data_IF_184793678726
#
_entry.id   IF_184793678726
#
_cell.length_a   1.000
_cell.length_b   1.000
_cell.length_c   1.000
_cell.angle_alpha   90.00
_cell.angle_beta   90.00
_cell.angle_gamma   90.00
#
_symmetry.space_group_name_H-M   'P 1'
#
loop_
_entity.id
_entity.type
_entity.pdbx_description
1 polymer ?
#
# COMPACT_ATOMS: atom_id res chain seq x y z
N UNK A 1 -5.30 -7.13 18.03
CA UNK A 1 -4.46 -6.06 16.62
C UNK A 1 -3.64 -7.19 17.04
N UNK A 2 -2.36 -7.01 17.34
CA UNK A 2 -1.44 -8.14 17.38
C UNK A 2 -1.97 -9.49 17.18
N UNK A 3 -3.12 -10.28 17.55
CA UNK A 3 -3.74 -11.42 17.71
C UNK A 3 -3.93 -12.04 16.23
N UNK A 4 -4.63 -10.73 14.96
CA UNK A 4 -5.81 -10.79 14.20
C UNK A 4 -4.05 -10.83 13.35
N UNK A 5 -2.57 -9.58 13.00
CA UNK A 5 -1.90 -9.61 12.38
C UNK A 5 -1.09 -10.84 13.04
N UNK A 6 -0.97 -11.58 13.61
CA UNK A 6 -0.52 -13.03 13.98
C UNK A 6 -1.07 -14.17 12.95
N UNK A 7 -2.91 -13.84 13.42
CA UNK A 7 -3.52 -14.96 11.98
C UNK A 7 -3.32 -14.90 10.73
N UNK A 8 -2.73 -13.30 10.12
CA UNK A 8 -2.89 -13.26 8.86
C UNK A 8 -1.31 -14.04 8.63
N UNK A 9 0.01 -14.12 9.56
CA UNK A 9 1.06 -14.38 9.31
C UNK A 9 0.48 -16.10 9.57
N UNK A 10 -0.51 -17.06 10.38
CA UNK A 10 -0.28 -18.18 9.80
C UNK A 10 -1.33 -18.57 8.72
N UNK A 11 -1.59 -17.50 7.79
CA UNK A 11 -2.42 -17.87 7.01
C UNK A 11 -1.54 -17.52 5.21
N UNK A 12 -0.58 -17.32 5.96
CA UNK A 12 1.03 -17.70 5.07
C UNK A 12 1.32 -15.93 4.38
N UNK A 13 0.13 -15.06 5.10
CA UNK A 13 1.26 -13.67 5.00
C UNK A 13 2.52 -13.59 5.28
N UNK A 14 3.25 -12.89 4.38
CA UNK A 14 4.78 -12.48 4.28
C UNK A 14 5.12 -11.49 5.33
N UNK A 15 4.06 -10.67 5.09
CA UNK A 15 3.81 -8.87 5.69
C UNK A 15 2.42 -8.37 6.14
N UNK A 16 2.65 -7.57 6.94
CA UNK A 16 1.29 -6.81 7.27
C UNK A 16 1.62 -5.65 7.48
N UNK A 17 0.55 -4.30 7.37
CA UNK A 17 0.67 -3.15 7.39
C UNK A 17 -0.06 -2.78 8.63
N UNK A 18 -0.08 -1.86 9.27
CA UNK A 18 -0.71 -1.07 10.20
C UNK A 18 -0.95 0.27 10.32
N UNK A 19 -2.10 0.81 10.37
CA UNK A 19 -2.06 2.88 10.68
C UNK A 19 -1.27 2.68 12.03
N UNK A 20 -0.70 4.23 12.04
CA UNK A 20 -0.33 4.83 13.08
C UNK A 20 -1.25 6.14 12.98
N UNK A 21 -0.46 7.05 13.98
CA UNK A 21 -0.79 8.92 14.27
C UNK A 21 -2.06 8.56 15.42
N UNK A 22 -2.22 7.88 16.84
CA UNK A 22 -2.57 8.24 17.69
C UNK A 22 -2.05 8.84 19.01
N UNK A 23 -0.44 9.18 18.58
CA UNK A 23 0.78 9.62 19.33
C UNK A 23 1.46 8.57 19.83
N UNK A 24 2.95 9.31 19.36
CA UNK A 24 3.97 8.84 19.57
C UNK A 24 4.21 7.07 20.17
N UNK A 25 3.47 7.67 22.03
CA UNK A 25 3.64 6.56 22.87
C UNK A 25 2.42 5.27 22.09
N UNK A 26 1.39 5.78 22.26
CA UNK A 26 0.50 4.97 22.03
C UNK A 26 0.89 3.74 20.62
N UNK A 27 1.36 4.63 19.38
CA UNK A 27 2.37 4.22 18.09
C UNK A 27 3.09 3.11 18.48
N UNK A 28 4.72 3.63 19.48
CA UNK A 28 5.45 2.24 19.48
C UNK A 28 4.87 0.99 20.39
N UNK A 29 3.94 1.84 21.33
CA UNK A 29 3.36 0.37 22.08
C UNK A 29 2.59 -0.35 21.30
N UNK A 30 2.08 0.05 20.12
CA UNK A 30 1.34 -0.63 19.10
C UNK A 30 2.13 -1.42 18.02
N UNK A 31 3.38 -0.70 17.49
CA UNK A 31 4.57 -1.14 16.62
C UNK A 31 5.47 -2.44 17.45
N UNK A 32 5.81 -2.09 18.71
CA UNK A 32 6.26 -3.39 19.41
C UNK A 32 5.49 -4.43 19.67
N UNK A 33 4.11 -4.26 19.68
CA UNK A 33 2.85 -5.59 20.07
C UNK A 33 3.04 -6.43 18.98
N UNK A 34 2.98 -5.68 17.77
CA UNK A 34 2.64 -5.98 16.45
C UNK A 34 4.05 -6.66 15.95
N UNK A 35 5.57 -6.31 16.25
CA UNK A 35 6.13 -6.79 15.71
C UNK A 35 6.44 -8.18 17.05
N UNK A 36 6.48 -7.94 17.97
CA UNK A 36 6.22 -8.92 19.10
C UNK A 36 5.64 -10.37 18.41
N UNK A 37 4.29 -9.88 17.96
CA UNK A 37 3.23 -11.11 17.54
C UNK A 37 3.61 -11.80 16.01
N UNK A 38 4.14 -11.35 15.17
CA UNK A 38 4.40 -11.63 13.86
C UNK A 38 5.69 -12.01 13.46
N UNK A 39 6.08 -11.83 14.73
CA UNK A 39 8.13 -12.23 14.22
C UNK A 39 8.88 -12.30 13.11
N UNK A 40 9.13 -13.34 11.84
CA UNK A 40 9.42 -12.57 10.77
C UNK A 40 9.68 -12.39 9.98
N UNK A 41 7.73 -11.94 9.85
CA UNK A 41 7.01 -11.25 8.76
C UNK A 41 7.35 -9.67 8.42
N UNK A 42 7.06 -8.83 7.44
CA UNK A 42 7.64 -7.65 7.35
C UNK A 42 6.37 -7.06 8.19
N UNK A 43 6.90 -5.83 8.54
CA UNK A 43 6.05 -5.06 9.32
C UNK A 43 6.23 -3.80 8.56
N UNK A 44 4.61 -3.07 7.96
CA UNK A 44 5.25 -2.05 7.18
C UNK A 44 3.84 -0.98 7.94
N UNK A 45 4.40 0.18 7.97
CA UNK A 45 3.54 1.13 8.65
C UNK A 45 3.22 2.83 7.72
N UNK A 46 2.02 3.13 8.20
CA UNK A 46 1.40 3.77 7.55
C UNK A 46 0.92 4.93 8.28
N UNK A 47 0.86 6.05 8.15
CA UNK A 47 0.72 7.61 8.92
C UNK A 47 -0.64 8.17 8.59
N UNK A 48 -0.54 8.03 7.24
CA UNK A 48 -1.83 8.90 6.80
C UNK A 48 -1.80 10.36 6.83
N UNK A 49 -0.48 10.60 6.60
CA UNK A 49 0.11 12.34 6.37
C UNK A 49 -0.23 13.06 7.92
N UNK A 50 -0.66 12.07 8.94
CA UNK A 50 -0.72 12.25 10.08
C UNK A 50 -0.24 13.42 11.00
N UNK A 51 1.09 13.26 10.74
CA UNK A 51 2.46 14.31 11.54
C UNK A 51 3.25 15.37 10.37
N UNK A 52 3.53 16.11 11.38
CA UNK A 52 4.34 17.11 11.06
C UNK A 52 5.93 16.92 11.15
N UNK A 53 7.14 17.32 10.46
CA UNK A 53 8.54 17.07 9.75
C UNK A 53 8.93 16.80 11.53
N UNK A 54 9.01 17.04 12.53
CA UNK A 54 9.67 17.09 13.44
C UNK A 54 9.02 15.52 14.14
N UNK A 55 7.54 15.83 14.12
CA UNK A 55 6.99 14.27 15.05
C UNK A 55 7.57 13.07 13.92
N UNK A 56 7.26 13.23 12.53
CA UNK A 56 7.44 12.39 11.85
C UNK A 56 8.90 11.89 11.61
N UNK A 57 9.79 12.81 12.37
CA UNK A 57 11.58 12.23 12.73
C UNK A 57 12.03 11.40 13.37
N UNK A 58 11.06 12.10 14.29
CA UNK A 58 10.70 11.00 15.80
C UNK A 58 10.15 9.57 15.71
N UNK A 59 9.33 9.54 14.86
CA UNK A 59 8.67 8.38 15.10
C UNK A 59 9.60 7.26 13.52
N UNK A 60 9.77 8.05 12.89
CA UNK A 60 10.58 7.22 12.17
C UNK A 60 11.79 6.61 12.37
N UNK A 61 12.66 7.70 13.93
CA UNK A 61 13.75 7.13 14.48
C UNK A 61 13.44 5.98 15.69
N UNK A 62 11.98 5.67 16.05
CA UNK A 62 11.41 4.84 16.81
C UNK A 62 11.35 3.73 16.07
N UNK A 63 10.79 3.54 14.63
CA UNK A 63 10.32 2.95 13.52
C UNK A 63 11.92 1.63 13.24
N UNK A 64 13.08 2.25 13.30
CA UNK A 64 14.28 2.11 12.87
C UNK A 64 14.43 0.79 13.84
N UNK A 65 13.83 1.15 15.14
CA UNK A 65 14.56 0.33 16.10
C UNK A 65 13.74 -1.32 15.97
N UNK A 66 12.84 -1.45 15.51
CA UNK A 66 11.92 -2.42 15.24
C UNK A 66 11.55 -3.24 13.93
N UNK A 67 12.65 -2.54 12.90
CA UNK A 67 12.77 -3.27 11.66
C UNK A 67 11.37 -2.83 11.20
N UNK A 68 11.19 -1.81 10.79
CA UNK A 68 10.05 -1.77 9.86
C UNK A 68 10.01 -1.55 8.65
N UNK A 69 9.50 -2.29 7.76
CA UNK A 69 10.45 -2.65 6.36
C UNK A 69 9.72 -0.99 5.63
N UNK A 70 8.54 -0.21 5.67
CA UNK A 70 8.56 0.93 5.29
C UNK A 70 7.79 1.65 6.23
N UNK A 71 8.12 3.03 5.89
CA UNK A 71 7.60 3.96 6.97
C UNK A 71 6.49 5.20 5.81
N UNK A 72 5.72 4.60 5.19
CA UNK A 72 4.23 5.59 4.62
C UNK A 72 3.61 6.24 4.73
N UNK A 73 3.51 7.30 4.03
CA UNK A 73 3.01 8.98 4.08
C UNK A 73 2.94 9.62 5.12
N UNK A 74 4.50 9.34 5.84
CA UNK A 74 4.58 10.45 7.23
C UNK A 74 4.15 11.59 6.99
N UNK A 75 4.07 12.36 6.42
CA UNK A 75 4.07 13.88 5.47
C UNK A 75 2.91 13.84 4.48
N UNK A 76 2.24 15.17 4.79
CA UNK A 76 1.38 15.40 3.26
C UNK A 76 1.92 15.09 2.15
N UNK A 77 1.32 14.60 1.18
CA UNK A 77 1.84 14.98 -0.17
C UNK A 77 2.59 16.15 -0.63
N UNK A 78 1.74 17.28 0.11
CA UNK A 78 2.57 18.41 -0.41
C UNK A 78 3.58 18.63 -0.27
N UNK A 79 4.25 18.03 0.98
CA UNK A 79 5.35 18.15 1.40
C UNK A 79 6.99 17.21 1.14
N UNK A 80 6.95 17.48 -0.52
CA UNK A 80 8.20 16.49 -0.81
C UNK A 80 9.13 16.56 -0.59
N UNK A 81 10.02 18.03 0.05
CA UNK A 81 10.73 18.59 0.29
C UNK A 81 11.20 17.59 1.75
N UNK A 82 10.37 17.83 2.67
CA UNK A 82 10.15 16.87 3.82
C UNK A 82 10.30 15.79 3.73
N UNK A 83 9.66 14.61 2.72
CA UNK A 83 9.89 13.28 2.75
C UNK A 83 11.08 13.59 2.21
N UNK A 84 11.66 14.26 1.33
CA UNK A 84 13.04 13.69 0.65
C UNK A 84 14.06 14.39 2.04
N UNK A 85 14.04 15.34 3.10
CA UNK A 85 14.36 15.21 4.10
C UNK A 85 14.48 14.17 5.30
N UNK A 86 13.61 13.49 5.70
CA UNK A 86 13.17 12.29 6.23
C UNK A 86 13.52 10.99 5.78
N UNK A 87 13.62 10.84 4.64
CA UNK A 87 14.29 9.75 3.72
C UNK A 87 16.57 10.17 4.02
N UNK A 88 16.41 11.37 3.75
CA UNK A 88 18.31 11.71 3.87
C UNK A 88 18.53 10.89 5.34
N UNK A 89 17.45 11.16 6.58
CA UNK A 89 17.93 10.89 8.13
C UNK A 89 17.47 10.00 8.52
N UNK A 90 16.58 9.03 7.57
CA UNK A 90 16.31 7.99 8.71
C UNK A 90 16.87 6.48 7.61
N UNK A 91 16.92 5.38 8.43
CA UNK A 91 17.33 4.34 7.44
C UNK A 91 15.88 3.62 7.09
N UNK A 92 14.77 3.63 7.54
CA UNK A 92 13.77 3.48 7.54
C UNK A 92 13.38 3.79 6.11
N UNK A 93 13.10 3.19 5.07
CA UNK A 93 12.61 3.48 3.97
C UNK A 93 11.16 4.18 3.87
N UNK A 94 11.10 5.29 3.01
CA UNK A 94 10.01 6.24 2.93
C UNK A 94 9.16 5.34 1.37
N UNK A 95 7.78 5.43 1.93
CA UNK A 95 6.72 4.82 0.74
C UNK A 95 5.59 5.88 0.91
N UNK A 96 5.62 6.55 -0.65
CA UNK A 96 4.41 7.30 -0.46
C UNK A 96 4.16 7.45 -2.20
N UNK A 97 2.59 8.22 -2.57
CA UNK A 97 2.00 7.96 -3.77
C UNK A 97 0.65 8.30 -4.19
N UNK A 98 0.07 7.65 -2.60
CA UNK A 98 -1.62 6.92 -3.08
C UNK A 98 -2.45 8.28 -3.52
N UNK A 99 -2.02 9.27 -3.04
CA UNK A 99 -2.61 10.60 -2.74
C UNK A 99 -1.80 11.93 -4.26
N UNK A 100 -0.89 10.79 -4.62
CA UNK A 100 -0.22 11.35 -6.06
C UNK A 100 -0.95 10.92 -7.28
N UNK A 101 -1.12 12.17 -8.36
CA UNK A 101 -1.36 12.17 -9.45
C UNK A 101 -1.11 11.86 -10.54
N UNK A 102 -0.93 11.23 -11.86
CA UNK A 102 -0.40 10.94 -13.01
C UNK A 102 0.73 10.78 -13.01
N UNK A 103 1.94 10.39 -13.90
CA UNK A 103 3.25 10.46 -14.31
C UNK A 103 3.78 11.60 -13.55
N UNK A 104 3.20 12.67 -13.90
CA UNK A 104 4.22 13.93 -13.47
C UNK A 104 4.23 14.72 -12.03
N UNK A 105 3.24 13.92 -11.28
CA UNK A 105 3.26 14.16 -9.89
C UNK A 105 4.16 13.24 -9.35
N UNK A 106 4.71 12.15 -9.63
CA UNK A 106 5.70 10.85 -9.66
C UNK A 106 6.27 11.21 -10.00
N UNK A 107 7.11 12.14 -11.25
CA UNK A 107 8.62 12.29 -11.39
C UNK A 107 8.57 13.27 -10.54
N UNK A 108 7.93 14.47 -10.43
CA UNK A 108 8.43 15.15 -9.09
C UNK A 108 9.02 14.83 -7.74
N UNK A 109 8.11 13.26 -7.12
CA UNK A 109 8.45 12.99 -6.15
C UNK A 109 9.97 12.25 -6.50
N UNK A 110 10.16 11.66 -7.99
CA UNK A 110 11.69 10.96 -8.05
C UNK A 110 12.49 11.96 -8.05
N UNK A 111 12.71 12.78 -8.88
CA UNK A 111 13.80 13.71 -9.41
C UNK A 111 13.85 14.48 -7.74
N UNK A 112 12.74 14.79 -7.05
CA UNK A 112 13.50 14.82 -5.38
C UNK A 112 14.21 14.80 -4.72
N UNK A 113 14.06 12.88 -4.99
CA UNK A 113 14.66 11.79 -4.48
C UNK A 113 14.29 11.23 -2.73
N UNK A 114 12.28 11.90 -3.30
CA UNK A 114 11.40 11.84 -2.03
C UNK A 114 11.04 10.57 -1.19
N UNK A 115 11.11 9.13 -1.92
CA UNK A 115 10.61 8.10 -1.76
C UNK A 115 11.53 6.89 -1.89
N UNK A 116 11.51 5.56 -1.58
CA UNK A 116 11.86 4.79 -1.62
C UNK A 116 10.83 3.72 -2.51
N UNK A 117 9.88 3.66 -1.80
CA UNK A 117 8.88 2.98 -2.71
C UNK A 117 7.17 3.93 -3.26
N UNK A 118 7.21 4.14 -4.33
CA UNK A 118 6.62 5.01 -4.73
C UNK A 118 4.57 3.67 -4.57
N UNK A 119 3.68 4.18 -4.88
CA UNK A 119 2.52 3.78 -3.91
C UNK A 119 1.36 4.16 -5.38
N UNK A 120 1.34 4.08 -6.65
CA UNK A 120 0.25 4.72 -7.21
C UNK A 120 -1.12 3.71 -7.44
N UNK A 121 -2.56 4.69 -6.99
CA UNK A 121 -3.20 3.68 -7.31
C UNK A 121 -3.90 4.18 -8.51
N UNK A 122 -4.03 2.55 -9.23
CA UNK A 122 -5.00 2.08 -10.21
C UNK A 122 -6.03 3.09 -10.40
N UNK A 123 -6.83 3.47 -9.75
CA UNK A 123 -8.43 4.03 -9.58
C UNK A 123 -8.42 5.26 -8.84
N UNK A 124 -7.05 6.02 -8.89
CA UNK A 124 -6.61 7.18 -8.45
C UNK A 124 -6.33 8.15 -9.42
N UNK A 125 -4.95 7.49 -9.88
CA UNK A 125 -3.88 8.20 -10.36
C UNK A 125 -3.90 8.25 -11.88
N UNK A 126 -4.75 7.47 -12.20
CA UNK A 126 -4.95 7.89 -13.84
C UNK A 126 -5.18 6.70 -14.74
N UNK A 127 -5.88 5.88 -13.65
CA UNK A 127 -5.89 4.41 -14.87
C UNK A 127 -4.32 3.67 -14.96
N UNK A 128 -5.44 2.13 -15.21
CA UNK A 128 -4.22 1.13 -15.72
C UNK A 128 -3.00 1.79 -16.80
N UNK A 129 -3.43 2.52 -17.74
CA UNK A 129 -2.30 3.54 -18.52
C UNK A 129 -1.37 4.47 -17.96
N UNK A 130 -1.80 5.15 -17.37
CA UNK A 130 -1.13 6.34 -16.12
C UNK A 130 -0.10 5.60 -14.82
N UNK A 131 -0.48 4.62 -14.48
CA UNK A 131 0.25 3.72 -13.46
C UNK A 131 0.95 3.00 -14.30
N UNK A 132 1.21 2.37 -15.31
CA UNK A 132 1.90 1.59 -16.46
C UNK A 132 3.22 3.00 -16.64
N UNK A 133 2.74 3.97 -17.14
CA UNK A 133 3.79 4.87 -17.42
C UNK A 133 4.59 4.91 -16.02
N UNK A 134 3.81 5.48 -14.49
CA UNK A 134 4.48 5.56 -13.51
C UNK A 134 5.51 4.44 -12.86
N UNK A 135 4.90 3.04 -12.78
CA UNK A 135 5.99 2.45 -13.03
C UNK A 135 7.22 1.77 -13.96
N UNK A 136 7.19 1.95 -15.07
CA UNK A 136 8.24 2.51 -16.50
C UNK A 136 9.07 3.54 -15.70
N UNK A 137 8.40 5.04 -15.20
CA UNK A 137 9.42 6.31 -15.20
C UNK A 137 10.36 5.48 -13.79
N UNK A 138 9.41 4.49 -12.76
CA UNK A 138 10.04 4.27 -11.18
C UNK A 138 11.82 3.57 -11.91
N UNK A 139 11.02 2.87 -12.85
CA UNK A 139 12.45 2.08 -13.38
C UNK A 139 13.40 2.89 -13.65
N UNK A 140 13.56 4.33 -14.13
CA UNK A 140 14.46 5.01 -14.44
C UNK A 140 14.80 5.83 -13.12
N UNK A 141 14.47 5.73 -12.54
CA UNK A 141 14.66 6.37 -11.44
C UNK A 141 15.09 5.57 -10.26
N UNK A 142 15.47 4.18 -10.28
CA UNK A 142 15.83 2.86 -9.31
C UNK A 142 15.37 3.11 -8.37
N UNK A 143 13.34 2.68 -8.14
CA UNK A 143 12.49 3.24 -7.37
C UNK A 143 11.76 2.45 -8.08
N UNK A 144 11.35 1.18 -6.66
CA UNK A 144 10.09 0.10 -6.28
C UNK A 144 8.89 0.57 -6.33
N UNK A 145 7.83 0.01 -6.88
CA UNK A 145 6.54 0.24 -6.95
C UNK A 145 5.84 -0.79 -6.25
N UNK A 146 4.48 -0.10 -5.26
CA UNK A 146 4.36 -0.78 -4.72
C UNK A 146 2.63 -0.13 -4.79
N UNK A 147 1.73 -0.62 -5.83
CA UNK A 147 0.64 0.33 -6.36
C UNK A 147 -0.63 0.18 -4.90
N UNK A 148 -0.94 1.13 -3.95
CA UNK A 148 -1.74 1.41 -3.29
C UNK A 148 -3.16 0.77 -3.69
N UNK A 149 -3.80 -0.26 -3.14
CA UNK A 149 -5.10 -0.46 -3.69
C UNK A 149 -6.02 -1.09 -2.62
N UNK A 150 -6.29 -0.01 -2.06
CA UNK A 150 -7.91 -0.09 -1.38
C UNK A 150 -9.14 0.10 -1.98
N UNK A 151 -9.62 -0.66 -2.55
CA UNK A 151 -10.79 -0.62 -3.28
C UNK A 151 -11.47 -2.05 -3.69
N UNK A 152 -12.47 -2.52 -3.94
CA UNK A 152 -13.19 -3.49 -4.57
C UNK A 152 -12.43 -3.98 -5.58
N UNK A 153 -12.99 -5.44 -5.51
CA UNK A 153 -12.14 -6.55 -6.54
C UNK A 153 -11.79 -6.37 -8.25
N UNK A 154 -12.53 -4.80 -8.38
CA UNK A 154 -12.14 -4.80 -10.14
C UNK A 154 -10.96 -3.92 -10.17
N UNK A 155 -11.01 -2.86 -8.59
CA UNK A 155 -9.39 -2.01 -8.70
C UNK A 155 -8.81 -2.91 -8.47
N UNK A 156 -8.53 -4.19 -7.31
CA UNK A 156 -7.98 -4.83 -6.96
C UNK A 156 -7.22 -5.49 -8.75
N UNK A 157 -8.15 -6.26 -9.35
CA UNK A 157 -7.78 -7.00 -10.57
C UNK A 157 -6.99 -6.35 -11.14
N UNK A 158 -7.52 -4.75 -11.53
CA UNK A 158 -6.49 -3.65 -12.19
C UNK A 158 -4.96 -3.90 -12.17
N UNK A 159 -4.85 -3.84 -10.59
CA UNK A 159 -3.83 -3.32 -9.92
C UNK A 159 -2.94 -4.56 -10.44
N UNK A 160 -3.73 -6.23 -9.73
CA UNK A 160 -2.98 -6.81 -10.28
C UNK A 160 -2.11 -7.40 -12.03
N UNK A 161 -3.24 -6.97 -12.97
CA UNK A 161 -2.44 -7.20 -13.75
C UNK A 161 -1.30 -5.94 -14.17
N UNK A 162 -1.52 -4.84 -13.66
CA UNK A 162 -0.08 -4.27 -13.23
C UNK A 162 0.85 -4.39 -12.77
N UNK A 163 0.88 -4.86 -12.06
CA UNK A 163 1.95 -6.06 -10.77
C UNK A 163 2.57 -6.92 -11.92
N UNK A 164 1.48 -7.75 -12.12
CA UNK A 164 1.87 -8.75 -13.41
C UNK A 164 2.86 -8.50 -14.24
N UNK A 165 2.46 -7.13 -14.76
CA UNK A 165 3.27 -6.51 -15.90
C UNK A 165 4.30 -6.17 -15.68
N UNK A 166 4.75 -5.59 -14.58
CA UNK A 166 5.61 -4.48 -14.26
C UNK A 166 7.07 -5.09 -13.39
N UNK A 167 7.93 -5.02 -14.04
CA UNK A 167 9.46 -5.29 -13.10
C UNK A 167 9.54 -4.43 -11.90
N UNK A 168 9.15 -3.38 -11.91
CA UNK A 168 9.29 -2.00 -11.06
C UNK A 168 8.57 -2.78 -9.81
N UNK A 169 7.36 -3.94 -10.23
CA UNK A 169 6.71 -4.01 -9.00
C UNK A 169 7.12 -4.90 -7.75
N UNK A 170 6.49 -4.72 -6.35
CA UNK A 170 6.94 -6.00 -5.54
C UNK A 170 5.56 -6.40 -5.14
N UNK A 171 5.30 -5.36 -3.82
CA UNK A 171 4.13 -6.01 -3.17
C UNK A 171 2.57 -5.67 -3.34
N UNK A 172 2.16 -6.67 -3.34
CA UNK A 172 0.52 -6.16 -3.49
C UNK A 172 -0.62 -5.71 -2.52
N UNK A 173 -1.00 -4.96 -2.11
CA UNK A 173 -2.37 -4.53 -0.90
C UNK A 173 -2.87 -5.12 -1.40
N UNK A 174 -3.40 -5.92 -0.23
CA UNK A 174 -4.65 -6.74 -0.44
C UNK A 174 -5.42 -6.74 1.28
N UNK A 175 -6.52 -5.80 0.84
CA UNK A 175 -7.74 -5.76 2.46
C UNK A 175 -8.50 -7.00 2.62
N UNK A 176 -8.30 -8.19 3.70
CA UNK A 176 -8.53 -9.01 4.12
C UNK A 176 -10.33 -8.80 5.05
N UNK A 177 -10.41 -7.29 4.74
CA UNK A 177 -11.24 -6.94 5.44
C UNK A 177 -13.03 -7.36 5.16
N UNK A 178 -13.56 -7.94 6.02
CA UNK A 178 -15.00 -8.64 5.66
C UNK A 178 -16.24 -7.52 5.23
N UNK A 179 -15.95 -7.28 4.42
CA UNK A 179 -17.27 -6.14 4.02
C UNK A 179 -18.47 -6.80 3.01
N UNK A 180 -19.32 -6.50 2.93
CA UNK A 180 -20.36 -7.32 1.91
C UNK A 180 -20.33 -6.91 0.38
N UNK A 181 -19.39 -5.65 -0.26
CA UNK A 181 -19.62 -5.12 -1.72
C UNK A 181 -18.70 -5.83 -2.17
N UNK A 182 -17.42 -6.63 -1.21
CA UNK A 182 -16.22 -7.59 -1.46
C UNK A 182 -15.99 -8.89 -1.69
N UNK A 183 -17.21 -9.44 -0.46
CA UNK A 183 -17.68 -10.79 -0.67
C UNK A 183 -18.70 -10.93 -1.55
N UNK A 184 -19.95 -9.94 -2.03
CA UNK A 184 -20.90 -10.66 -2.38
C UNK A 184 -20.59 -10.13 -4.12
N UNK A 185 -20.63 -8.78 -4.28
CA UNK A 185 -20.46 -8.53 -5.57
C UNK A 185 -19.39 -9.18 -6.88
N UNK A 186 -18.77 -10.18 -6.33
CA UNK A 186 -18.16 -11.28 -7.32
C UNK A 186 -18.69 -11.89 -7.27
N UNK A 187 -18.75 -12.84 -8.79
CA UNK A 187 -19.25 -14.15 -8.97
C UNK A 187 -18.18 -14.91 -8.22
N UNK A 188 -16.51 -14.85 -8.76
CA UNK A 188 -15.52 -15.70 -7.85
C UNK A 188 -14.79 -14.38 -7.22
N UNK A 189 -14.68 -14.24 -6.01
CA UNK A 189 -14.34 -13.16 -5.41
C UNK A 189 -12.32 -13.94 -5.24
N UNK A 190 -11.89 -12.86 -5.31
CA UNK A 190 -10.32 -13.17 -5.56
C UNK A 190 -9.63 -13.97 -3.65
N UNK A 191 -9.09 -15.02 -3.91
CA UNK A 191 -8.84 -15.64 -2.66
C UNK A 191 -7.39 -15.45 -2.26
N UNK A 192 -6.75 -15.33 -1.52
CA UNK A 192 -5.35 -15.26 -1.14
C UNK A 192 -5.01 -16.80 -0.28
N UNK A 193 -4.04 -17.42 -1.14
CA UNK A 193 -4.00 -19.12 -0.58
C UNK A 193 -2.14 -18.71 -0.25
N UNK A 194 -1.60 -19.11 0.65
CA UNK A 194 -0.19 -19.12 1.21
C UNK A 194 0.67 -17.91 0.95
N UNK A 195 -0.70 -16.84 1.18
CA UNK A 195 0.25 -15.62 0.96
C UNK A 195 0.22 -14.64 -0.36
N UNK A 196 -0.27 -15.35 -0.93
CA UNK A 196 -0.62 -14.83 -2.49
C UNK A 196 -1.92 -15.05 -3.16
N UNK A 197 -2.44 -14.54 -4.40
CA UNK A 197 -3.46 -13.85 -4.95
C UNK A 197 -3.51 -14.31 -6.38
N UNK A 198 -4.01 -15.07 -6.73
CA UNK A 198 -4.30 -15.82 -8.37
C UNK A 198 -4.11 -14.81 -9.24
N UNK A 199 -3.55 -14.40 -10.40
CA UNK A 199 -3.81 -13.40 -11.54
C UNK A 199 -4.95 -14.00 -12.22
N UNK A 200 -6.20 -13.64 -12.11
CA UNK A 200 -7.67 -14.05 -13.09
C UNK A 200 -6.59 -13.67 -14.66
N UNK A 201 -7.57 -15.35 -15.12
CA UNK A 201 -6.76 -15.67 -16.53
C UNK A 201 -7.87 -15.41 -17.88
N UNK A 202 -9.15 -14.88 -16.93
CA UNK A 202 -10.11 -14.78 -18.14
C UNK A 202 -10.35 -13.52 -18.55
N UNK A 203 -10.59 -13.26 -20.09
CA UNK A 203 -10.25 -11.71 -20.52
C UNK A 203 -10.49 -10.67 -19.86
N UNK A 204 -9.65 -9.64 -20.67
CA UNK A 204 -10.43 -8.24 -20.05
C UNK A 204 -9.54 -8.27 -18.47
N UNK A 205 -10.13 -8.09 -17.10
CA UNK A 205 -9.93 -7.75 -16.04
C UNK A 205 -10.17 -9.11 -15.52
N UNK A 206 -11.01 -10.13 -15.97
CA UNK A 206 -11.06 -11.92 -15.21
C UNK A 206 -11.69 -11.43 -14.30
N UNK A 207 -12.93 -10.71 -14.22
CA UNK A 207 -13.86 -10.50 -13.08
C UNK A 207 -15.23 -10.68 -13.45
N UNK A 208 -15.77 -11.59 -12.86
CA UNK A 208 -17.46 -11.39 -13.35
C UNK A 208 -18.03 -10.86 -12.00
N UNK A 209 -19.22 -9.75 -12.05
CA UNK A 209 -20.08 -9.12 -11.38
C UNK A 209 -21.22 -9.88 -11.03
N UNK A 210 -22.10 -9.55 -9.89
CA UNK A 210 -23.25 -10.06 -9.61
C UNK A 210 -24.28 -8.89 -9.57
N UNK A 211 -25.14 -8.92 -11.03
CA UNK A 211 -26.51 -7.60 -11.57
C UNK A 211 -26.91 -7.56 -10.22
N UNK A 212 -27.24 -8.73 -9.37
CA UNK A 212 -28.43 -8.63 -8.37
C UNK A 212 -28.09 -7.96 -7.41
N UNK A 213 -26.47 -7.56 -6.63
CA UNK A 213 -26.16 -7.02 -5.66
C UNK A 213 -25.40 -5.73 -6.48
N UNK A 214 -25.66 -5.64 -7.12
CA UNK A 214 -24.80 -4.03 -7.92
C UNK A 214 -26.43 -3.26 -7.98
N UNK A 215 -27.54 -4.22 -8.35
CA UNK A 215 -29.38 -3.60 -7.73
C UNK A 215 -29.41 -3.44 -6.54
N UNK A 216 -29.02 -3.99 -5.38
CA UNK A 216 -28.97 -3.88 -4.26
C UNK A 216 -28.66 -2.45 -4.01
N UNK A 217 -27.20 -2.27 -3.99
CA UNK A 217 -26.63 -1.63 -3.30
C UNK A 217 -26.70 0.07 -3.88
N UNK A 218 -27.31 0.19 -5.60
CA UNK A 218 -27.73 1.21 -6.20
C UNK A 218 -28.00 2.35 -5.24
N UNK A 219 -27.28 3.51 -5.45
CA UNK A 219 -28.23 4.81 -5.12
C UNK A 219 -27.50 5.67 -6.16
N UNK A 220 -29.29 6.15 -6.72
CA UNK A 220 -29.08 6.83 -7.96
C UNK A 220 -28.81 8.24 -7.77
#
# INVERSE_FOLDING_TARGET
MAERAAGYVDEGFSAVKTHLGRGIDADEERVAALRSAIGDADLMVDMNCGYDRADALRVGRMLEEYDVYWYEEPLSPYDVEGLAELRRKLNVPIASGENEYTKWGFRDLFEAGAVDYAMPDAMRCGGITETRKVCALAEAFDVVCTPHCYTTGVGLAATMHVLAASPACEWLEFDPTEFPLYEELFVTPPSVSDGRVALPEAPGLGVELDEAVIGEYRVD
#
